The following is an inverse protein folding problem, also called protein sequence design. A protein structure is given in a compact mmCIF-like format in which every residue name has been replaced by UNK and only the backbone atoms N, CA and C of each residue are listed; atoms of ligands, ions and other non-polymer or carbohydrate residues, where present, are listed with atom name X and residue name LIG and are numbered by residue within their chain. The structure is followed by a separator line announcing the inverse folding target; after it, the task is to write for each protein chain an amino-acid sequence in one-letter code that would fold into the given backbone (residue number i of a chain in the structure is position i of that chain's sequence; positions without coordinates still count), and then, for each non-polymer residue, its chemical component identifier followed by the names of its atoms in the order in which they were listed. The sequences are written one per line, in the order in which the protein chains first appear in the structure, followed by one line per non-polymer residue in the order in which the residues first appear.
data_IF_539998990098
#
_entry.id   IF_539998990098
#
_cell.length_a   1.000
_cell.length_b   1.000
_cell.length_c   1.000
_cell.angle_alpha   90.00
_cell.angle_beta   90.00
_cell.angle_gamma   90.00
#
_symmetry.space_group_name_H-M   'P 1'
#
loop_
_entity.id
_entity.type
_entity.pdbx_description
1 polymer ?
#
# COMPACT_ATOMS: atom_id res chain seq x y z
N UNK A 1 -4.20 -27.13 -2.31
CA UNK A 1 -4.23 -26.55 -3.49
C UNK A 1 -3.13 -27.01 -4.12
N UNK A 2 -3.33 -28.29 -5.24
CA UNK A 2 -2.81 -28.52 -6.21
C UNK A 2 -2.68 -28.13 -7.69
N UNK A 3 -3.51 -27.06 -7.69
CA UNK A 3 -4.27 -26.52 -8.65
C UNK A 3 -3.10 -25.61 -9.89
N UNK A 4 -2.04 -25.85 -9.53
CA UNK A 4 -0.69 -24.87 -9.70
C UNK A 4 0.49 -25.62 -9.41
N UNK A 5 1.08 -25.93 -11.01
CA UNK A 5 2.54 -26.69 -11.42
C UNK A 5 3.53 -25.82 -10.29
N UNK A 6 3.93 -26.48 -9.18
CA UNK A 6 5.12 -26.47 -8.50
C UNK A 6 5.97 -26.02 -9.09
N UNK A 7 6.49 -26.41 -10.09
CA UNK A 7 7.76 -25.50 -10.97
C UNK A 7 7.00 -24.15 -11.12
N UNK A 8 6.48 -23.79 -11.49
CA UNK A 8 5.75 -22.69 -11.70
C UNK A 8 5.92 -21.54 -10.57
N UNK A 9 5.69 -22.24 -9.58
CA UNK A 9 5.55 -21.34 -7.87
C UNK A 9 7.20 -20.98 -7.77
N UNK A 10 7.92 -22.29 -8.05
CA UNK A 10 9.45 -22.09 -7.52
C UNK A 10 10.08 -20.80 -8.79
N UNK A 11 10.02 -20.91 -9.52
CA UNK A 11 10.52 -19.69 -10.95
C UNK A 11 9.80 -18.48 -10.12
N UNK A 12 8.53 -18.24 -9.43
CA UNK A 12 8.37 -17.30 -9.55
C UNK A 12 8.98 -16.75 -8.16
N UNK A 13 8.91 -17.45 -7.09
CA UNK A 13 9.85 -17.33 -5.85
C UNK A 13 11.28 -17.33 -5.95
N UNK A 14 12.32 -17.91 -7.31
CA UNK A 14 13.93 -17.38 -7.27
C UNK A 14 13.86 -16.09 -7.34
N UNK A 15 12.93 -15.07 -7.84
CA UNK A 15 13.19 -13.62 -8.13
C UNK A 15 12.38 -12.71 -7.46
N UNK A 16 11.69 -13.44 -6.39
CA UNK A 16 10.64 -12.81 -5.28
C UNK A 16 10.99 -11.68 -4.11
N UNK A 17 10.65 -10.27 -4.39
CA UNK A 17 11.17 -9.16 -3.59
C UNK A 17 9.94 -8.97 -3.04
N UNK A 18 10.11 -8.61 -1.56
CA UNK A 18 9.11 -8.48 -0.93
C UNK A 18 8.60 -7.09 -0.67
N UNK A 19 7.36 -6.20 -0.80
CA UNK A 19 7.25 -5.27 -0.48
C UNK A 19 6.07 -5.10 0.70
N UNK A 20 6.04 -3.98 1.03
CA UNK A 20 4.99 -3.47 2.54
C UNK A 20 3.23 -4.26 1.97
N UNK A 21 2.91 -4.27 0.79
CA UNK A 21 1.46 -4.61 0.61
C UNK A 21 1.67 -5.99 0.43
N UNK A 22 2.54 -6.81 -0.05
CA UNK A 22 3.23 -8.33 -0.34
C UNK A 22 3.29 -8.85 1.48
N UNK A 23 3.59 -8.24 2.18
CA UNK A 23 3.88 -8.36 3.30
C UNK A 23 2.40 -8.04 4.32
N UNK A 24 1.46 -7.31 4.58
CA UNK A 24 0.15 -6.70 4.76
C UNK A 24 -0.79 -7.75 4.39
N UNK A 25 -0.81 -8.59 3.15
CA UNK A 25 -1.32 -9.10 2.42
C UNK A 25 -1.45 -10.20 3.21
N UNK A 26 -0.13 -10.83 3.27
CA UNK A 26 0.05 -12.52 3.61
C UNK A 26 -0.23 -12.12 5.13
N UNK A 27 0.19 -11.55 5.95
CA UNK A 27 0.29 -11.66 7.49
C UNK A 27 -1.31 -11.37 7.51
N UNK A 28 -2.74 -10.28 6.97
CA UNK A 28 -4.05 -10.71 6.84
C UNK A 28 -4.62 -12.48 6.22
N UNK A 29 -4.04 -12.93 5.55
CA UNK A 29 -4.51 -13.91 4.92
C UNK A 29 -3.19 -13.97 3.93
N UNK A 30 -2.58 -16.01 3.97
CA UNK A 30 -1.80 -16.39 2.87
C UNK A 30 -2.15 -16.85 2.06
N UNK A 31 -3.99 -16.67 1.55
CA UNK A 31 -4.75 -16.44 0.20
C UNK A 31 -4.81 -15.43 -0.12
N UNK A 32 -4.88 -14.38 0.58
CA UNK A 32 -4.82 -12.86 -0.13
C UNK A 32 -3.55 -12.99 -1.04
N UNK A 33 -2.50 -12.86 -0.14
CA UNK A 33 -1.03 -12.87 -0.78
C UNK A 33 -0.86 -13.94 -1.97
N UNK A 34 -0.80 -14.89 -2.06
CA UNK A 34 -1.06 -16.07 -2.97
C UNK A 34 -1.82 -15.37 -4.31
N UNK A 35 -3.49 -15.32 -4.06
CA UNK A 35 -4.01 -14.79 -5.24
C UNK A 35 -3.27 -13.63 -6.34
N UNK A 36 -3.50 -12.60 -4.77
CA UNK A 36 -3.18 -11.43 -5.35
C UNK A 36 -2.01 -10.63 -5.97
N UNK A 37 -1.07 -11.37 -4.95
CA UNK A 37 0.85 -10.93 -5.29
C UNK A 37 1.25 -11.81 -6.21
N UNK A 38 1.33 -13.30 -5.96
CA UNK A 38 2.01 -14.24 -6.14
C UNK A 38 0.69 -14.81 -7.96
N UNK A 39 -0.29 -15.25 -7.74
CA UNK A 39 -0.90 -15.72 -9.17
C UNK A 39 -1.42 -14.37 -9.98
N UNK A 40 -1.87 -13.20 -9.24
CA UNK A 40 -2.27 -11.77 -9.66
C UNK A 40 -3.29 -12.12 -10.26
N UNK A 41 -4.06 -12.48 -10.29
CA UNK A 41 -5.28 -13.12 -10.13
C UNK A 41 -6.43 -11.81 -10.45
N UNK A 42 -6.76 -11.88 -11.82
CA UNK A 42 -7.42 -10.34 -12.63
C UNK A 42 -8.56 -10.07 -11.25
N UNK A 43 -8.36 -8.94 -10.71
CA UNK A 43 -9.54 -8.35 -10.39
C UNK A 43 -10.19 -6.83 -10.88
N UNK A 44 -11.70 -7.12 -10.78
CA UNK A 44 -12.17 -5.95 -11.10
C UNK A 44 -11.53 -4.73 -11.05
N UNK A 45 -11.29 -3.39 -11.58
CA UNK A 45 -10.74 -2.02 -11.81
C UNK A 45 -11.54 -1.41 -10.20
N UNK A 46 -10.92 -0.64 -9.71
CA UNK A 46 -11.23 -0.42 -8.59
C UNK A 46 -11.37 0.97 -8.38
N UNK A 47 -12.81 1.80 -8.73
CA UNK A 47 -12.96 3.22 -8.28
C UNK A 47 -11.79 3.80 -7.58
N UNK A 48 -11.74 3.40 -6.26
CA UNK A 48 -11.07 3.79 -5.43
C UNK A 48 -9.70 3.63 -5.31
N UNK A 49 -8.93 2.76 -5.83
CA UNK A 49 -7.55 2.29 -6.69
C UNK A 49 -7.20 3.18 -7.43
N UNK A 50 -8.01 3.60 -8.37
CA UNK A 50 -7.97 4.47 -9.54
C UNK A 50 -7.79 5.88 -9.30
N UNK A 51 -9.04 6.16 -8.62
CA UNK A 51 -8.90 7.43 -8.39
C UNK A 51 -7.46 8.17 -7.13
N UNK A 52 -6.94 6.81 -6.65
CA UNK A 52 -5.83 7.52 -5.47
C UNK A 52 -4.82 7.36 -6.07
N UNK A 53 -4.56 6.66 -7.48
CA UNK A 53 -3.04 6.56 -8.39
C UNK A 53 -3.79 7.79 -8.87
N UNK A 54 -4.63 8.39 -9.84
CA UNK A 54 -4.74 9.82 -10.35
C UNK A 54 -4.07 10.63 -9.54
N UNK A 55 -4.54 11.17 -8.31
CA UNK A 55 -4.42 11.94 -6.90
C UNK A 55 -2.87 11.96 -7.09
N UNK A 56 -2.25 11.20 -6.73
CA UNK A 56 -0.70 11.02 -6.35
C UNK A 56 0.06 11.10 -8.45
N UNK A 57 0.00 10.30 -8.84
CA UNK A 57 0.43 11.05 -10.35
C UNK A 57 0.11 12.21 -10.62
N UNK A 58 -0.44 13.10 -10.31
CA UNK A 58 -1.26 14.79 -10.36
C UNK A 58 0.11 15.22 -9.23
N UNK A 59 -0.05 15.04 -8.18
CA UNK A 59 1.08 15.47 -7.47
C UNK A 59 2.35 15.47 -7.94
N UNK A 60 2.56 13.89 -7.82
CA UNK A 60 4.06 13.41 -8.72
C UNK A 60 4.60 14.55 -9.38
N UNK A 61 3.59 14.69 -10.88
CA UNK A 61 3.68 16.08 -12.01
C UNK A 61 3.57 17.41 -11.47
N UNK A 62 2.74 17.59 -10.02
CA UNK A 62 3.05 18.75 -9.83
C UNK A 62 4.15 19.25 -9.39
N UNK A 63 5.08 18.27 -8.40
CA UNK A 63 6.53 18.52 -7.79
C UNK A 63 7.67 18.61 -8.92
N UNK A 64 7.41 17.58 -9.69
CA UNK A 64 8.09 17.23 -10.69
C UNK A 64 8.55 18.78 -11.50
N UNK A 65 7.14 19.86 -12.07
CA UNK A 65 7.11 20.93 -12.48
C UNK A 65 7.59 21.87 -11.66
N UNK A 66 7.69 21.64 -10.79
CA UNK A 66 7.93 22.90 -9.19
C UNK A 66 10.02 22.45 -9.50
N UNK A 67 10.21 21.22 -9.73
CA UNK A 67 11.77 20.62 -9.70
C UNK A 67 12.49 21.48 -10.84
N UNK A 68 11.64 21.39 -12.06
CA UNK A 68 12.47 21.92 -13.52
C UNK A 68 11.86 23.43 -13.53
N UNK A 69 11.24 24.50 -12.67
CA UNK A 69 11.56 25.34 -12.94
C UNK A 69 12.52 26.15 -12.12
N UNK A 70 13.47 26.96 -12.88
CA UNK A 70 14.48 27.47 -11.94
C UNK A 70 14.31 28.12 -10.93
N UNK A 71 13.30 29.16 -10.36
CA UNK A 71 13.51 29.39 -9.15
C UNK A 71 12.45 28.76 -8.09
N UNK A 72 12.08 27.34 -8.44
CA UNK A 72 11.79 25.94 -7.84
C UNK A 72 10.32 26.98 -7.58
N UNK A 73 9.49 27.65 -8.41
CA UNK A 73 7.72 27.51 -7.94
C UNK A 73 6.80 26.78 -8.45
N UNK A 74 6.26 26.74 -7.66
CA UNK A 74 5.12 25.92 -8.34
C UNK A 74 4.35 26.06 -9.55
N UNK A 75 3.66 25.45 -10.51
CA UNK A 75 2.86 25.94 -11.18
C UNK A 75 1.41 26.21 -11.32
N UNK A 76 0.37 27.00 -11.66
CA UNK A 76 -0.32 27.47 -11.09
C UNK A 76 -1.65 26.17 -10.77
N UNK A 77 -2.57 26.32 -9.90
CA UNK A 77 -3.08 25.24 -9.37
C UNK A 77 -4.16 24.24 -10.95
N UNK A 78 -4.62 25.05 -11.85
CA UNK A 78 -5.18 24.29 -12.75
C UNK A 78 -4.09 23.44 -13.51
N UNK A 79 -2.92 23.63 -13.66
CA UNK A 79 -2.32 22.62 -14.33
C UNK A 79 -2.33 21.18 -13.61
N UNK A 80 -2.27 21.57 -11.98
CA UNK A 80 -2.62 20.01 -11.39
C UNK A 80 -3.63 19.84 -11.48
N UNK A 81 -4.97 20.44 -11.62
CA UNK A 81 -6.06 19.76 -12.00
C UNK A 81 -6.46 19.24 -13.18
N UNK A 82 -5.96 19.91 -13.88
CA UNK A 82 -5.78 19.41 -15.72
C UNK A 82 -4.90 17.71 -15.78
N UNK A 83 -3.44 17.98 -15.33
CA UNK A 83 -3.31 16.71 -15.10
C UNK A 83 -3.26 15.49 -14.51
N UNK A 84 -4.43 15.78 -13.05
CA UNK A 84 -5.76 15.11 -12.79
C UNK A 84 -6.86 14.25 -13.55
N UNK A 85 -7.35 15.36 -14.14
CA UNK A 85 -8.14 15.58 -15.41
C UNK A 85 -7.54 14.36 -16.02
N UNK A 86 -6.54 14.19 -16.37
CA UNK A 86 -5.97 13.36 -17.97
C UNK A 86 -5.52 12.18 -17.12
N UNK A 87 -5.39 11.94 -15.56
CA UNK A 87 -4.75 10.89 -15.24
C UNK A 87 -6.07 10.08 -14.75
N UNK A 88 -7.10 10.65 -14.61
CA UNK A 88 -8.97 10.32 -14.55
C UNK A 88 -9.49 9.87 -15.64
N UNK A 89 -9.07 10.54 -16.79
CA UNK A 89 -9.33 9.81 -18.08
C UNK A 89 -8.23 8.70 -18.41
N UNK A 90 -7.17 8.20 -17.71
CA UNK A 90 -7.06 7.01 -18.25
C UNK A 90 -7.43 6.18 -17.56
N UNK A 91 -8.19 6.26 -16.64
CA UNK A 91 -8.45 5.08 -15.73
C UNK A 91 -10.10 5.25 -16.08
N UNK A 92 -10.74 5.56 -16.73
CA UNK A 92 -11.88 6.00 -16.62
C UNK A 92 -13.39 4.70 -16.68
N UNK A 93 -12.00 3.76 -17.73
CA UNK A 93 -12.83 2.15 -17.33
C UNK A 93 -12.99 1.35 -16.40
N UNK A 94 -12.33 2.22 -15.15
CA UNK A 94 -12.63 1.49 -13.67
C UNK A 94 -13.98 2.53 -13.29
N UNK A 95 -14.92 3.02 -13.98
CA UNK A 95 -16.05 3.84 -12.89
C UNK A 95 -17.16 3.62 -13.89
N UNK A 96 -18.76 3.67 -13.25
CA UNK A 96 -19.58 4.17 -13.86
C UNK A 96 -19.37 5.16 -14.19
N UNK A 97 -20.20 5.93 -15.19
CA UNK A 97 -19.82 7.13 -15.65
C UNK A 97 -20.52 8.42 -14.43
N UNK A 98 -21.38 7.81 -13.92
CA UNK A 98 -22.07 8.77 -12.76
C UNK A 98 -21.42 8.64 -11.57
N UNK A 99 -20.39 7.71 -11.15
CA UNK A 99 -18.84 7.36 -10.40
C UNK A 99 -17.83 8.27 -10.85
N UNK A 100 -17.69 7.94 -12.02
CA UNK A 100 -16.38 8.88 -12.85
C UNK A 100 -17.31 10.66 -12.62
N UNK A 101 -17.98 11.33 -13.24
CA UNK A 101 -17.91 12.40 -12.97
C UNK A 101 -18.37 12.95 -11.53
N UNK A 102 -18.84 12.14 -10.48
CA UNK A 102 -18.77 12.45 -9.22
C UNK A 102 -17.22 12.53 -8.38
N UNK A 103 -16.88 11.63 -8.75
CA UNK A 103 -15.28 11.30 -8.47
C UNK A 103 -14.24 12.31 -8.73
N UNK A 104 -14.80 12.80 -9.75
CA UNK A 104 -13.35 14.12 -10.88
C UNK A 104 -13.64 15.25 -10.51
N UNK A 105 -15.14 15.75 -10.51
CA UNK A 105 -15.72 16.92 -9.11
C UNK A 105 -15.16 16.24 -7.80
N UNK A 106 -15.13 15.71 -7.21
CA UNK A 106 -14.88 15.69 -6.02
C UNK A 106 -12.86 15.74 -6.23
N UNK A 107 -12.32 15.71 -6.78
CA UNK A 107 -11.38 15.02 -6.74
C UNK A 107 -10.72 16.91 -7.06
N UNK A 108 -11.05 17.58 -8.03
CA UNK A 108 -10.95 18.73 -8.39
C UNK A 108 -11.29 19.55 -7.23
N UNK A 109 -12.15 19.69 -6.64
CA UNK A 109 -12.40 20.22 -5.01
C UNK A 109 -11.25 19.90 -4.02
N UNK A 110 -11.02 19.18 -3.80
CA UNK A 110 -10.46 18.81 -2.71
C UNK A 110 -8.71 18.80 -3.20
N UNK A 111 -8.27 18.83 -4.32
CA UNK A 111 -7.04 19.12 -4.72
C UNK A 111 -6.58 20.50 -5.02
N UNK A 112 -7.98 21.68 -4.81
CA UNK A 112 -7.80 23.08 -5.07
C UNK A 112 -7.32 23.20 -3.95
N UNK A 113 -8.20 22.40 -2.87
CA UNK A 113 -8.52 23.23 -1.34
C UNK A 113 -6.75 22.67 -0.51
N UNK A 114 -6.17 21.30 -1.23
CA UNK A 114 -4.73 20.99 -0.64
C UNK A 114 -4.11 21.61 -1.15
N UNK A 115 -3.77 22.17 -1.97
CA UNK A 115 -2.68 22.72 -2.55
C UNK A 115 -3.07 24.60 -1.76
N UNK A 116 -4.37 25.21 -2.27
CA UNK A 116 -4.41 26.08 -1.35
C UNK A 116 -3.76 25.69 0.28
N UNK A 117 -3.94 25.07 0.63
CA UNK A 117 -3.96 25.15 2.35
C UNK A 117 -2.51 24.53 2.90
N UNK A 118 -1.62 23.80 1.91
CA UNK A 118 -0.60 23.85 2.07
C UNK A 118 1.03 23.92 1.00
N UNK A 119 0.48 24.59 0.27
CA UNK A 119 1.63 24.84 -0.86
C UNK A 119 2.81 26.42 -0.36
N UNK A 120 2.06 27.16 0.48
CA UNK A 120 2.84 27.90 1.09
C UNK A 120 3.80 27.42 1.75
N UNK A 121 3.89 26.51 2.55
CA UNK A 121 4.48 25.66 3.67
C UNK A 121 5.13 24.28 2.87
N UNK A 122 5.18 23.61 1.88
CA UNK A 122 5.85 22.97 1.18
C UNK A 122 7.27 23.22 1.33
N UNK A 123 7.79 22.14 1.47
CA UNK A 123 9.24 22.02 1.12
C UNK A 123 9.64 21.48 -0.20
N UNK A 124 10.87 22.29 -0.74
CA UNK A 124 10.82 22.04 -2.09
C UNK A 124 12.36 21.59 -2.20
N UNK A 125 13.10 21.10 -1.04
CA UNK A 125 13.92 19.95 -1.56
C UNK A 125 13.60 18.47 -1.61
N UNK A 126 13.22 17.87 -2.61
CA UNK A 126 12.45 16.82 -2.22
C UNK A 126 12.86 15.90 -3.55
N UNK A 127 12.39 14.52 -3.38
CA UNK A 127 12.65 13.60 -4.29
C UNK A 127 10.87 12.80 -4.58
N UNK A 128 10.37 12.84 -5.23
CA UNK A 128 9.40 11.96 -5.83
C UNK A 128 9.19 10.60 -6.53
N UNK A 129 8.65 9.72 -6.53
CA UNK A 129 8.26 8.77 -6.98
C UNK A 129 9.56 7.91 -6.65
N UNK A 130 10.40 7.67 -5.93
CA UNK A 130 11.54 6.87 -5.63
C UNK A 130 11.33 5.47 -5.27
N UNK A 131 11.57 4.35 -6.75
CA UNK A 131 12.01 3.41 -6.22
C UNK A 131 13.16 2.91 -5.61
N UNK A 132 13.14 1.67 -4.57
CA UNK A 132 13.96 1.53 -3.62
C UNK A 132 13.83 -0.16 -4.08
N UNK A 133 15.16 -0.84 -4.12
CA UNK A 133 15.42 -2.40 -3.86
C UNK A 133 16.49 -2.52 -2.99
N UNK A 134 16.62 -3.43 -2.13
CA UNK A 134 17.56 -3.27 -1.07
C UNK A 134 17.36 -5.01 -0.56
N UNK A 135 18.30 -5.24 0.11
CA UNK A 135 18.08 -6.40 1.07
C UNK A 135 18.30 -6.58 2.43
N UNK A 136 17.60 -7.52 3.26
CA UNK A 136 17.41 -7.28 4.60
C UNK A 136 18.15 -8.58 4.88
N UNK A 137 19.53 -8.62 4.97
CA UNK A 137 20.18 -9.99 5.59
C UNK A 137 20.15 -10.63 3.99
N UNK A 138 19.33 -11.71 3.65
CA UNK A 138 19.01 -12.26 2.30
C UNK A 138 17.41 -12.34 1.97
N UNK A 139 16.66 -11.66 2.76
CA UNK A 139 15.76 -11.25 2.41
C UNK A 139 15.52 -9.82 1.00
N UNK A 140 15.51 -10.32 -0.28
CA UNK A 140 15.12 -9.32 -0.84
C UNK A 140 14.00 -8.02 -0.58
N UNK A 141 13.84 -6.93 -0.63
CA UNK A 141 12.35 -6.31 -0.10
C UNK A 141 12.86 -4.65 -1.65
N UNK A 142 11.52 -4.19 -1.77
CA UNK A 142 11.27 -3.31 -2.44
C UNK A 142 10.30 -2.10 -1.86
N UNK A 143 10.48 -0.85 -2.68
CA UNK A 143 9.06 -0.27 -2.24
C UNK A 143 9.19 0.91 -3.33
N UNK A 144 8.24 1.84 -3.22
CA UNK A 144 8.16 2.94 -4.24
C UNK A 144 7.59 4.02 -3.08
N UNK A 145 8.25 4.77 -2.92
CA UNK A 145 7.90 6.01 -2.02
C UNK A 145 7.38 7.28 -2.66
N UNK A 146 6.33 7.70 -2.34
CA UNK A 146 5.54 9.07 -3.42
C UNK A 146 6.22 10.43 -3.29
N UNK A 147 6.84 10.80 -1.85
CA UNK A 147 7.82 11.77 -1.51
C UNK A 147 8.86 11.80 -0.51
N UNK A 148 10.19 11.80 -0.81
CA UNK A 148 10.92 11.93 0.10
C UNK A 148 11.26 13.78 0.55
N UNK A 149 10.99 14.72 1.52
CA UNK A 149 11.60 15.42 1.84
C UNK A 149 12.79 16.01 2.60
N UNK A 150 13.85 16.37 2.51
CA UNK A 150 15.01 16.73 3.09
C UNK A 150 15.41 18.43 3.61
N UNK A 151 16.25 18.00 4.81
CA UNK A 151 16.67 18.95 5.46
C UNK A 151 17.98 18.35 5.46
N UNK A 152 18.75 19.08 4.82
CA UNK A 152 20.43 18.66 4.60
C UNK A 152 20.35 16.94 4.57
N UNK A 153 21.09 16.24 5.11
CA UNK A 153 21.18 14.85 5.30
C UNK A 153 19.86 14.33 6.33
N UNK A 154 18.95 14.94 6.93
CA UNK A 154 17.87 14.06 7.41
C UNK A 154 16.88 14.27 6.73
N UNK A 155 15.81 13.26 6.39
CA UNK A 155 14.60 13.13 5.61
C UNK A 155 13.33 12.76 6.63
N UNK A 156 12.18 12.84 5.85
CA UNK A 156 11.03 12.67 6.19
C UNK A 156 10.28 11.52 4.80
N UNK A 157 9.71 10.54 4.77
CA UNK A 157 8.98 10.18 4.17
C UNK A 157 7.30 10.57 3.85
N UNK A 158 6.97 10.93 2.76
CA UNK A 158 5.67 11.19 3.12
C UNK A 158 4.93 10.14 2.24
N UNK A 159 3.72 9.88 2.74
CA UNK A 159 2.95 8.60 1.67
C UNK A 159 1.43 10.11 1.55
N UNK A 160 0.67 9.74 0.86
CA UNK A 160 -0.36 10.37 0.11
C UNK A 160 -1.88 9.48 0.36
N UNK A 161 -2.81 10.15 0.70
CA UNK A 161 -3.97 8.93 1.53
C UNK A 161 -4.84 9.86 0.84
N UNK A 162 -5.86 9.26 -0.41
CA UNK A 162 -7.10 9.56 -0.39
C UNK A 162 -8.39 9.33 0.18
N UNK A 163 -8.00 8.63 1.38
CA UNK A 163 -9.18 7.77 1.99
C UNK A 163 -9.23 9.12 3.58
N UNK A 164 -10.46 8.86 4.06
CA UNK A 164 -10.29 10.42 5.04
C UNK A 164 -9.58 9.52 6.40
N UNK A 165 -9.08 10.45 7.09
CA UNK A 165 -8.13 10.41 8.71
C UNK A 165 -8.93 9.40 9.58
N UNK A 166 -10.11 9.76 9.81
CA UNK A 166 -10.71 8.83 10.85
C UNK A 166 -10.67 7.86 10.33
N UNK A 167 -11.19 6.97 9.29
CA UNK A 167 -10.77 5.66 8.84
C UNK A 167 -9.21 4.84 9.38
N UNK A 168 -8.66 5.55 9.23
CA UNK A 168 -6.87 5.35 9.40
C UNK A 168 -6.96 5.61 10.61
N UNK A 169 -6.88 5.74 11.91
CA UNK A 169 -6.99 5.97 13.32
C UNK A 169 -5.91 4.58 13.40
N UNK A 170 -6.95 3.54 13.52
CA UNK A 170 -6.43 2.61 13.70
C UNK A 170 -4.90 1.52 12.87
N UNK A 171 -4.81 1.98 12.33
CA UNK A 171 -3.78 1.72 11.04
C UNK A 171 -2.33 2.44 11.78
N UNK A 172 -2.33 3.43 12.49
CA UNK A 172 -1.23 4.13 12.40
C UNK A 172 -0.48 3.49 14.12
N UNK A 173 -0.83 2.82 14.41
CA UNK A 173 -0.26 2.41 15.91
C UNK A 173 0.69 0.76 15.89
N UNK A 174 1.00 0.89 16.60
CA UNK A 174 2.00 -1.07 16.88
C UNK A 174 1.50 -1.63 16.99
N UNK A 175 1.56 -2.90 16.96
CA UNK A 175 1.12 -4.21 17.97
C UNK A 175 0.62 -3.81 19.55
N UNK A 176 -0.40 -4.56 19.76
CA UNK A 176 0.08 -3.75 21.35
C UNK A 176 0.92 -5.06 22.01
N UNK A 177 0.88 -4.93 23.87
CA UNK A 177 1.85 -5.13 23.83
C UNK A 177 1.43 -6.52 24.72
N UNK A 178 -0.13 -6.07 25.59
CA UNK A 178 -1.01 -7.19 25.90
C UNK A 178 -1.98 -7.25 25.03
N UNK A 179 -2.17 -8.75 24.69
CA UNK A 179 -3.46 -8.84 23.98
C UNK A 179 -4.47 -8.83 25.05
N UNK A 180 -5.71 -8.64 24.87
CA UNK A 180 -7.27 -8.75 25.47
C UNK A 180 -7.58 -10.44 25.11
N UNK A 181 -8.69 -10.30 25.60
CA UNK A 181 -9.39 -11.14 25.26
C UNK A 181 -9.77 -11.86 23.86
N UNK A 182 -10.16 -10.68 22.95
CA UNK A 182 -10.51 -11.08 21.55
C UNK A 182 -9.66 -9.66 20.80
N UNK A 183 -8.38 -9.87 21.00
CA UNK A 183 -7.34 -9.20 19.97
C UNK A 183 -7.58 -8.95 18.77
N UNK A 184 -7.86 -7.96 17.88
CA UNK A 184 -7.86 -8.04 16.33
C UNK A 184 -6.73 -7.93 15.43
N UNK A 185 -7.02 -7.94 14.20
CA UNK A 185 -5.36 -8.16 13.71
C UNK A 185 -4.25 -7.49 13.63
N UNK A 186 -4.68 -5.74 13.83
CA UNK A 186 -4.14 -4.65 13.97
C UNK A 186 -3.29 -4.97 15.76
N UNK A 187 -4.32 -4.75 16.58
CA UNK A 187 -3.30 -5.44 18.04
C UNK A 187 -2.50 -6.75 17.88
N UNK A 188 -2.73 -7.61 17.03
CA UNK A 188 -1.63 -8.36 17.46
C UNK A 188 -0.27 -8.41 16.40
N UNK A 189 -0.57 -7.41 15.13
CA UNK A 189 0.71 -7.64 14.03
C UNK A 189 0.91 -6.12 13.43
N UNK A 190 0.29 -4.99 14.50
CA UNK A 190 0.05 -3.59 14.07
C UNK A 190 -0.62 -2.89 13.17
N UNK A 191 -1.21 -1.40 12.87
CA UNK A 191 -1.48 -1.30 12.00
C UNK A 191 -0.64 -1.08 10.59
N UNK A 192 -1.31 -1.25 8.96
CA UNK A 192 -0.96 -1.35 8.03
C UNK A 192 -0.14 -0.12 7.49
N UNK A 193 -0.64 0.96 8.35
CA UNK A 193 -0.16 2.47 8.09
C UNK A 193 1.48 2.50 9.11
N UNK A 194 1.26 2.17 9.90
CA UNK A 194 2.09 1.96 11.04
C UNK A 194 3.31 1.11 10.47
N UNK A 195 2.94 0.36 9.86
CA UNK A 195 3.66 -1.20 9.15
C UNK A 195 4.07 -0.63 7.99
N UNK A 196 3.85 0.28 6.96
CA UNK A 196 4.61 0.87 5.42
C UNK A 196 5.39 2.02 6.19
N UNK A 197 5.30 2.86 7.66
CA UNK A 197 6.15 3.65 7.83
C UNK A 197 7.39 2.90 8.28
N UNK A 198 7.81 2.31 9.59
CA UNK A 198 8.65 1.47 9.55
C UNK A 198 9.66 0.49 7.86
N UNK A 199 8.70 0.01 7.59
CA UNK A 199 8.97 -0.55 6.03
C UNK A 199 9.51 0.38 5.11
N UNK A 200 9.51 1.61 5.37
CA UNK A 200 9.81 2.46 4.47
C UNK A 200 11.61 3.11 5.35
N UNK A 201 11.28 2.85 6.65
CA UNK A 201 12.91 3.29 7.60
C UNK A 201 13.66 1.81 7.05
N UNK A 202 13.03 0.76 7.16
CA UNK A 202 13.85 -0.54 7.08
C UNK A 202 14.80 -0.34 5.38
N UNK A 203 14.08 0.31 4.21
CA UNK A 203 14.04 -0.20 3.02
C UNK A 203 15.09 0.84 2.66
N UNK A 204 15.20 2.62 3.57
CA UNK A 204 15.76 3.63 3.37
C UNK A 204 17.30 2.72 4.25
N UNK A 205 17.71 2.51 5.18
CA UNK A 205 18.50 1.93 6.23
C UNK A 205 19.34 1.17 5.08
N UNK A 206 18.65 -0.20 4.14
CA UNK A 206 19.60 -1.10 3.49
C UNK A 206 19.50 -0.83 2.39
N UNK A 207 19.29 0.72 1.91
CA UNK A 207 19.81 1.46 0.52
C UNK A 207 21.10 1.27 0.68
N UNK A 208 21.97 0.93 -0.43
CA UNK A 208 23.22 0.81 -0.73
C UNK A 208 23.81 2.01 -1.20
N UNK A 209 24.52 3.25 -0.92
CA UNK A 209 24.81 4.64 -1.20
C UNK A 209 23.90 5.37 -0.58
N UNK A 210 23.23 5.35 0.78
CA UNK A 210 22.24 6.18 1.15
C UNK A 210 23.59 7.44 1.47
N UNK A 211 22.77 8.48 1.32
CA UNK A 211 23.31 10.22 1.59
C UNK A 211 22.60 10.64 3.33
N UNK A 212 21.33 10.00 2.85
CA UNK A 212 20.16 10.25 3.80
C UNK A 212 19.53 9.73 5.33
N UNK A 213 19.59 10.13 6.36
CA UNK A 213 18.75 9.66 7.33
C UNK A 213 17.33 9.73 7.52
N UNK A 214 16.80 8.77 7.21
CA UNK A 214 15.52 9.09 7.15
C UNK A 214 14.41 9.19 8.85
N UNK A 215 13.97 10.22 9.44
CA UNK A 215 13.93 10.70 10.91
C UNK A 215 11.97 10.45 11.26
N UNK A 216 11.35 10.16 10.06
CA UNK A 216 10.07 10.42 9.96
C UNK A 216 9.88 9.92 8.66
N UNK A 217 8.22 9.40 9.34
CA UNK A 217 7.22 8.93 8.14
C UNK A 217 5.88 9.61 8.65
N UNK A 218 5.19 10.59 7.16
CA UNK A 218 4.29 11.17 7.21
C UNK A 218 3.21 10.39 6.36
N UNK A 219 2.19 10.44 6.75
CA UNK A 219 0.85 10.16 6.24
C UNK A 219 0.11 11.29 6.46
N UNK A 220 -0.26 12.08 4.65
CA UNK A 220 -0.40 13.28 4.13
C UNK A 220 -1.67 12.93 3.52
N UNK A 221 -2.88 13.35 4.31
CA UNK A 221 -4.17 13.21 4.19
C UNK A 221 -4.67 14.23 2.94
N UNK A 222 -4.87 14.07 1.67
CA UNK A 222 -5.98 14.76 0.74
C UNK A 222 -6.81 15.20 1.19
N UNK A 223 -7.70 14.45 1.36
CA UNK A 223 -9.44 14.63 2.06
C UNK A 223 -9.68 15.58 3.16
N UNK A 224 -9.65 16.94 2.90
CA UNK A 224 -10.06 17.87 4.81
C UNK A 224 -10.72 16.98 5.12
N UNK A 225 -10.95 17.52 6.96
CA UNK A 225 -11.27 17.27 7.63
C UNK A 225 -12.69 17.86 7.81
N UNK A 226 -12.92 19.16 7.40
CA UNK A 226 -14.04 19.60 7.02
C UNK A 226 -14.34 19.76 5.68
N UNK A 227 -15.99 20.49 5.60
CA UNK A 227 -16.10 20.47 3.84
C UNK A 227 -15.71 22.17 3.67
N UNK A 228 -15.57 22.85 4.00
CA UNK A 228 -15.00 24.24 4.10
C UNK A 228 -13.33 24.08 3.11
N UNK A 229 -12.38 22.65 3.32
CA UNK A 229 -11.05 23.04 3.23
C UNK A 229 -10.36 23.54 3.84
N UNK A 230 -10.30 24.00 5.21
CA UNK A 230 -9.61 24.50 6.07
C UNK A 230 -8.80 23.83 7.16
N UNK A 231 -8.81 22.60 7.46
CA UNK A 231 -8.78 21.71 7.96
C UNK A 231 -8.13 20.37 7.50
N UNK A 232 -7.03 19.69 7.73
CA UNK A 232 -6.66 18.77 7.18
C UNK A 232 -5.67 18.26 8.03
N UNK A 233 -5.19 16.75 8.07
CA UNK A 233 -4.60 16.00 8.81
C UNK A 233 -3.25 15.85 8.01
N UNK A 234 -1.92 15.47 8.25
CA UNK A 234 -0.91 14.89 8.36
C UNK A 234 -0.98 13.79 9.61
N UNK A 235 -0.49 12.57 9.40
CA UNK A 235 -0.65 11.77 10.74
C UNK A 235 1.65 11.45 10.72
N UNK A 236 2.03 12.07 11.67
CA UNK A 236 4.03 11.66 11.92
C UNK A 236 4.09 10.30 12.49
N UNK A 237 4.68 9.59 12.05
CA UNK A 237 5.07 8.14 12.59
C UNK A 237 6.75 8.62 13.00
N UNK A 238 6.83 8.74 14.44
CA UNK A 238 8.15 8.66 15.08
C UNK A 238 8.62 6.92 15.12
N UNK A 239 9.59 6.36 14.30
CA UNK A 239 9.74 5.26 14.59
C UNK A 239 11.11 4.62 15.49
N UNK A 240 10.55 3.93 15.99
CA UNK A 240 11.47 3.48 17.17
C UNK A 240 12.71 2.30 16.75
N UNK A 241 13.30 2.05 18.02
CA UNK A 241 14.66 0.60 17.51
C UNK A 241 13.36 -0.31 17.83
N UNK A 242 12.55 -0.62 18.40
CA UNK A 242 11.13 -1.76 18.64
C UNK A 242 11.01 -1.52 17.39
N UNK A 243 10.11 -0.69 17.39
CA UNK A 243 9.38 -0.70 15.63
C UNK A 243 10.20 -1.59 14.87
N UNK A 244 11.31 -1.55 14.38
CA UNK A 244 12.17 -1.44 13.18
C UNK A 244 12.12 -2.88 13.04
N UNK A 245 12.67 -3.50 14.38
CA UNK A 245 12.92 -5.13 15.13
C UNK A 245 11.80 -5.44 14.95
N UNK A 246 10.25 -5.13 15.12
CA UNK A 246 8.89 -6.06 15.17
C UNK A 246 8.70 -6.29 13.47
N UNK A 247 9.34 -5.24 13.03
CA UNK A 247 8.78 -5.04 11.22
C UNK A 247 9.99 -5.78 10.76
N UNK A 248 11.11 -6.28 11.30
CA UNK A 248 11.75 -7.10 10.48
C UNK A 248 12.00 -8.40 10.80
N UNK A 249 11.29 -8.70 11.94
CA UNK A 249 10.90 -10.30 12.39
C UNK A 249 9.89 -9.91 11.41
N UNK A 250 9.11 -9.45 11.21
CA UNK A 250 7.79 -9.66 10.65
C UNK A 250 7.86 -10.05 9.07
N UNK A 251 8.59 -8.81 8.64
CA UNK A 251 9.55 -9.39 7.33
C UNK A 251 10.51 -10.80 6.85
N UNK A 252 11.05 -11.34 7.59
CA UNK A 252 11.89 -12.42 7.93
C UNK A 252 10.78 -13.57 7.81
N UNK A 253 10.08 -13.80 8.82
CA UNK A 253 9.32 -14.71 9.33
C UNK A 253 8.51 -15.36 8.07
N UNK A 254 7.72 -13.92 7.36
CA UNK A 254 6.80 -13.86 6.30
C UNK A 254 7.54 -13.96 5.22
N UNK A 255 8.70 -14.09 4.99
CA UNK A 255 9.61 -14.40 3.91
C UNK A 255 9.72 -15.87 3.40
N UNK A 256 10.77 -16.62 5.10
CA UNK A 256 10.47 -17.87 5.10
C UNK A 256 9.33 -18.50 5.16
N UNK A 257 8.65 -17.79 5.39
CA UNK A 257 6.80 -19.06 5.25
C UNK A 257 6.62 -19.01 3.33
N UNK A 258 6.73 -17.62 2.89
CA UNK A 258 6.54 -17.20 1.61
C UNK A 258 7.44 -18.34 0.84
N UNK A 259 8.70 -19.15 1.10
CA UNK A 259 9.19 -19.42 0.35
C UNK A 259 9.57 -20.62 0.78
N UNK A 260 8.55 -21.30 2.16
CA UNK A 260 8.42 -22.38 2.29
C UNK A 260 6.74 -23.08 1.26
N UNK A 261 6.28 -21.86 0.56
CA UNK A 261 5.50 -22.39 0.25
C UNK A 261 4.26 -22.42 1.02
N UNK A 262 4.11 -21.53 1.97
CA UNK A 262 2.95 -22.19 2.95
C UNK A 262 1.61 -21.09 2.54
N UNK A 263 0.97 -21.50 1.90
CA UNK A 263 -0.29 -20.63 1.33
C UNK A 263 -1.41 -21.65 0.99
N UNK A 264 -1.62 -22.76 1.77
CA UNK A 264 -2.34 -23.87 1.72
C UNK A 264 -3.62 -23.71 2.72
N UNK A 265 -3.84 -22.76 3.55
CA UNK A 265 -4.25 -22.56 4.79
C UNK A 265 -4.63 -20.41 4.33
N UNK A 266 -6.11 -20.45 4.28
CA UNK A 266 -6.12 -19.16 5.26
C UNK A 266 -6.18 -18.56 6.13
N UNK A 267 -6.77 -17.28 6.51
CA UNK A 267 -7.30 -16.76 8.19
C UNK A 267 -8.25 -17.34 8.32
N UNK A 268 -9.03 -17.69 8.05
CA UNK A 268 -10.31 -18.65 8.35
C UNK A 268 -11.33 -17.17 9.05
N UNK A 269 -11.49 -15.97 8.40
CA UNK A 269 -12.21 -14.91 8.87
C UNK A 269 -13.81 -15.02 8.28
N UNK A 270 -14.66 -15.32 8.42
CA UNK A 270 -16.12 -15.28 7.83
C UNK A 270 -16.23 -14.20 5.97
N UNK A 271 -15.86 -12.73 6.78
CA UNK A 271 -15.74 -11.85 5.90
C UNK A 271 -14.14 -11.67 4.47
N UNK A 272 -13.24 -12.74 4.68
CA UNK A 272 -12.58 -12.86 3.59
C UNK A 272 -12.59 -13.91 2.25
N UNK A 273 -13.15 -12.55 1.26
CA UNK A 273 -13.04 -13.23 -0.01
C UNK A 273 -12.15 -14.36 -0.54
N UNK A 274 -10.77 -14.19 -0.08
CA UNK A 274 -10.07 -15.71 -0.62
C UNK A 274 -10.57 -16.77 0.24
N UNK A 275 -10.82 -16.75 1.17
CA UNK A 275 -11.09 -17.82 2.25
C UNK A 275 -12.26 -18.38 1.58
N UNK A 276 -13.09 -17.43 1.30
CA UNK A 276 -14.77 -18.23 0.89
C UNK A 276 -14.44 -18.27 -0.38
N UNK A 277 -13.76 -17.60 -1.40
CA UNK A 277 -13.54 -18.35 -2.73
C UNK A 277 -12.99 -19.67 -2.97
N UNK A 278 -11.95 -19.74 -1.99
CA UNK A 278 -11.28 -21.41 -2.03
C UNK A 278 -12.34 -22.36 -1.34
N UNK A 279 -13.02 -22.22 -0.01
CA UNK A 279 -14.43 -23.04 0.32
C UNK A 279 -15.01 -22.92 -0.46
N UNK A 280 -15.67 -22.49 -1.54
CA UNK A 280 -17.03 -22.36 -2.43
C UNK A 280 -16.77 -22.82 -3.45
N UNK A 281 -15.15 -23.01 -4.11
CA UNK A 281 -15.22 -23.30 -5.61
C UNK A 281 -13.80 -24.47 -5.73
N UNK A 282 -13.23 -24.31 -4.72
CA UNK A 282 -11.86 -25.26 -4.90
C UNK A 282 -12.11 -26.68 -4.45
N UNK A 283 -13.00 -26.16 -2.64
CA UNK A 283 -13.23 -27.85 -2.07
C UNK A 283 -14.76 -28.14 -2.23
N UNK A 284 -15.84 -27.42 -3.21
CA UNK A 284 -16.66 -28.11 -3.58
C UNK A 284 -16.60 -29.13 -4.65
N UNK A 285 -15.58 -28.74 -6.20
CA UNK A 285 -15.13 -29.95 -6.95
C UNK A 285 -14.57 -30.65 -6.22
N UNK A 286 -14.04 -30.95 -5.24
CA UNK A 286 -13.08 -31.89 -4.99
C UNK A 286 -14.11 -32.78 -4.13
N UNK A 287 -15.40 -32.32 -3.67
CA UNK A 287 -16.69 -33.09 -3.13
C UNK A 287 -17.08 -33.91 -4.37
N UNK A 288 -17.58 -33.24 -5.53
CA UNK A 288 -18.17 -33.76 -6.28
C UNK A 288 -17.55 -34.77 -7.31
N UNK A 289 -16.07 -34.59 -6.80
CA UNK A 289 -15.42 -35.59 -8.06
C UNK A 289 -15.27 -37.03 -6.62
N UNK A 290 -14.90 -37.12 -5.51
CA UNK A 290 -14.86 -38.01 -4.60
C UNK A 290 -16.64 -39.01 -4.65
N UNK A 291 -17.40 -37.83 -4.77
CA UNK A 291 -19.04 -38.43 -5.29
C UNK A 291 -19.22 -39.43 -5.97
N UNK A 292 -18.82 -38.62 -7.31
CA UNK A 292 -18.83 -39.48 -8.68
C UNK A 292 -18.02 -40.46 -8.62
N UNK A 293 -16.87 -40.73 -7.34
CA UNK A 293 -15.91 -42.24 -7.90
C UNK A 293 -16.23 -42.89 -6.95
N UNK A 294 -16.97 -42.72 -5.50
CA UNK A 294 -17.96 -43.94 -4.95
C UNK A 294 -19.08 -43.99 -5.47
N UNK A 295 -19.83 -43.48 -6.32
CA UNK A 295 -20.85 -44.08 -7.27
C UNK A 295 -20.55 -44.75 -8.69
N UNK A 296 -19.29 -45.00 -8.81
CA UNK A 296 -19.09 -45.68 -9.72
C UNK A 296 -18.37 -47.50 -9.24
N UNK A 297 -18.47 -47.17 -8.17
CA UNK A 297 -17.98 -48.42 -7.06
C UNK A 297 -19.01 -49.37 -6.43
N UNK A 298 -20.33 -48.77 -6.50
CA UNK A 298 -21.56 -49.51 -6.34
C UNK A 298 -22.28 -49.91 -7.84
#
# INVERSE_FOLDING_TARGET
LELIDKVWIDHQLESYSMSVTHLNNYLKCPFTFYFQNLLRVPAAKNASISFGSAVHDALDRYFKKMLEHPEKNFPPTEELLRDFDYFMYRSQDSFTKEEYDRRKQYGFRILEQYVKYYSPTWNKVVVTERSIRAGLGDVPINGKLDKIEFNGKLCNVVDYKTGQFKYAKKKLFPPVKELGDNPTFEDRHGGDYWRQAVFYRILMNAEQNKQWEMVSAEFDFIEPLDKEGKEFEKARINITAEDIATVEQQIKDTYARIQNKEFSKGCGEPECKWCNFVKDYVYADARVSEDILQSEEE
#
